data_IF_181548096836
#
_entry.id   IF_181548096836
#
_cell.length_a   1.000
_cell.length_b   1.000
_cell.length_c   1.000
_cell.angle_alpha   90.00
_cell.angle_beta   90.00
_cell.angle_gamma   90.00
#
_symmetry.space_group_name_H-M   'P 1'
#
loop_
_entity.id
_entity.type
_entity.pdbx_description
1 polymer ?
#
# COMPACT_ATOMS: atom_id res chain seq x y z
N UNK A 1 25.48 35.05 -31.46
CA UNK A 1 26.16 35.53 -30.24
C UNK A 1 25.68 34.08 -29.10
N UNK A 2 27.04 33.58 -28.75
CA UNK A 2 27.21 32.95 -28.39
C UNK A 2 26.65 32.81 -26.61
N UNK A 3 25.91 32.69 -25.79
CA UNK A 3 25.59 33.38 -24.67
C UNK A 3 26.09 32.05 -23.33
N UNK A 4 27.08 32.17 -23.17
CA UNK A 4 28.57 31.35 -22.49
C UNK A 4 28.17 31.70 -21.22
N UNK A 5 27.07 31.35 -20.45
CA UNK A 5 26.37 31.63 -18.99
C UNK A 5 27.93 31.07 -18.09
N UNK A 6 28.35 29.92 -18.27
CA UNK A 6 29.18 28.85 -17.44
C UNK A 6 30.79 29.92 -17.21
N UNK A 7 30.95 30.31 -16.14
CA UNK A 7 32.47 30.85 -16.15
C UNK A 7 33.24 29.89 -15.20
N UNK A 8 33.17 28.61 -14.74
CA UNK A 8 33.92 27.74 -14.36
C UNK A 8 33.23 26.02 -14.64
N UNK A 9 34.11 25.32 -15.29
CA UNK A 9 33.56 23.00 -15.25
C UNK A 9 32.64 23.38 -13.64
N UNK A 10 33.26 24.10 -12.42
CA UNK A 10 32.63 23.63 -11.36
C UNK A 10 31.45 24.27 -11.08
N UNK A 11 31.29 25.53 -11.52
CA UNK A 11 29.29 25.99 -11.88
C UNK A 11 28.81 25.24 -12.77
N UNK A 12 29.09 24.27 -13.63
CA UNK A 12 28.48 23.99 -14.77
C UNK A 12 28.10 22.16 -13.77
N UNK A 13 29.00 21.79 -13.61
CA UNK A 13 28.62 20.21 -12.33
C UNK A 13 27.74 20.78 -11.40
N UNK A 14 27.68 21.84 -10.44
CA UNK A 14 26.89 22.13 -9.27
C UNK A 14 25.50 22.15 -10.05
N UNK A 15 25.45 23.45 -11.28
CA UNK A 15 24.42 23.14 -11.52
C UNK A 15 23.46 21.48 -12.08
N UNK A 16 24.32 21.20 -12.98
CA UNK A 16 24.24 19.80 -13.69
C UNK A 16 23.41 18.98 -12.44
N UNK A 17 24.08 18.77 -11.07
CA UNK A 17 24.22 18.21 -10.52
C UNK A 17 22.69 18.42 -9.65
N UNK A 18 22.40 20.20 -9.31
CA UNK A 18 21.26 20.64 -8.43
C UNK A 18 19.86 20.16 -9.28
N UNK A 19 20.24 20.22 -10.71
CA UNK A 19 18.86 20.02 -11.65
C UNK A 19 18.49 18.47 -11.58
N UNK A 20 19.54 17.75 -11.77
CA UNK A 20 19.78 16.28 -11.35
C UNK A 20 18.40 16.15 -9.68
N UNK A 21 18.76 16.48 -8.79
CA UNK A 21 18.78 16.35 -7.69
C UNK A 21 16.83 17.00 -7.42
N UNK A 22 16.53 17.98 -8.43
CA UNK A 22 15.10 18.77 -8.62
C UNK A 22 14.77 18.01 -9.57
N UNK A 23 15.07 17.19 -10.33
CA UNK A 23 14.19 16.63 -11.15
C UNK A 23 13.90 14.53 -10.21
N UNK A 24 14.38 14.20 -9.61
CA UNK A 24 14.54 12.76 -8.83
C UNK A 24 13.85 13.03 -7.65
N UNK A 25 13.66 14.28 -7.31
CA UNK A 25 13.19 14.46 -5.46
C UNK A 25 11.65 14.53 -6.16
N UNK A 26 11.24 15.09 -6.71
CA UNK A 26 10.00 15.18 -6.82
C UNK A 26 8.75 13.60 -7.95
N UNK A 27 10.28 13.21 -8.38
CA UNK A 27 9.84 11.67 -8.78
C UNK A 27 9.53 10.71 -7.59
N UNK A 28 10.58 10.69 -6.58
CA UNK A 28 10.45 9.53 -5.58
C UNK A 28 8.92 10.06 -4.92
N UNK A 29 8.76 11.39 -4.50
CA UNK A 29 7.75 11.77 -3.43
C UNK A 29 5.97 11.51 -4.82
N UNK A 30 5.93 11.28 -6.23
CA UNK A 30 5.04 10.75 -6.79
C UNK A 30 4.60 9.86 -7.20
N UNK A 31 5.76 9.11 -7.32
CA UNK A 31 5.68 7.47 -7.22
C UNK A 31 5.45 6.97 -5.56
N UNK A 32 5.70 7.24 -4.57
CA UNK A 32 5.28 6.91 -3.23
C UNK A 32 3.69 7.18 -3.20
N UNK A 33 3.41 7.86 -3.68
CA UNK A 33 1.61 8.64 -3.55
C UNK A 33 0.56 7.76 -4.54
N UNK A 34 1.30 7.38 -5.55
CA UNK A 34 0.37 6.59 -6.79
C UNK A 34 -0.42 5.45 -6.48
N UNK A 35 -0.29 4.65 -5.43
CA UNK A 35 -0.89 3.70 -5.07
C UNK A 35 -2.01 3.73 -4.03
N UNK A 36 -2.24 5.00 -3.66
CA UNK A 36 -3.34 5.13 -2.45
C UNK A 36 -4.59 6.39 -3.61
N UNK A 37 -5.77 5.47 -3.50
CA UNK A 37 -7.36 6.59 -3.98
C UNK A 37 -7.92 6.07 -3.57
N UNK A 38 -8.81 7.11 -3.53
CA UNK A 38 -10.48 6.95 -2.64
C UNK A 38 -11.35 6.24 -3.76
N UNK A 39 -12.37 5.56 -3.20
CA UNK A 39 -13.33 5.07 -4.50
C UNK A 39 -14.87 3.54 -3.68
N UNK A 40 -15.59 4.44 -4.03
CA UNK A 40 -16.77 3.81 -3.51
C UNK A 40 -16.63 2.14 -3.90
N UNK A 41 -16.53 1.08 -3.01
CA UNK A 41 -16.49 0.00 -3.63
C UNK A 41 -17.52 -0.78 -3.05
N UNK A 42 -17.93 -0.66 -2.57
CA UNK A 42 -19.60 -1.90 -1.74
C UNK A 42 -20.91 -0.90 -2.45
N UNK A 43 -20.74 0.76 -3.16
CA UNK A 43 -21.90 1.04 -3.47
C UNK A 43 -22.97 1.58 -2.96
N UNK A 44 -22.34 2.01 -1.57
CA UNK A 44 -23.21 3.03 -0.32
C UNK A 44 -23.20 4.62 -0.52
N UNK A 45 -22.05 4.67 -1.67
CA UNK A 45 -21.89 6.31 -1.92
C UNK A 45 -21.08 6.46 -0.84
N UNK A 46 -20.28 6.41 -0.18
CA UNK A 46 -19.52 6.62 0.84
C UNK A 46 -18.12 6.08 0.01
N UNK A 47 -17.07 7.28 0.05
CA UNK A 47 -15.42 6.71 -0.95
C UNK A 47 -14.77 6.02 0.62
N UNK A 48 -14.19 5.11 0.30
CA UNK A 48 -13.35 4.24 0.98
C UNK A 48 -11.62 4.40 0.82
N UNK A 49 -10.99 4.71 1.62
CA UNK A 49 -9.32 4.51 1.39
C UNK A 49 -9.02 3.21 0.70
N UNK A 50 -8.46 3.55 -0.30
CA UNK A 50 -7.74 2.20 -0.79
C UNK A 50 -6.50 2.30 -0.86
N UNK A 51 -5.61 1.80 -0.62
CA UNK A 51 -4.01 1.30 -1.10
C UNK A 51 -3.56 -0.13 -1.51
N UNK A 52 -2.86 -0.27 -2.53
CA UNK A 52 -2.40 -0.85 -3.32
C UNK A 52 -0.73 -0.85 -3.02
N UNK A 53 -0.11 -1.87 -2.98
CA UNK A 53 1.37 -2.24 -2.84
C UNK A 53 1.63 -3.28 -3.85
N UNK A 54 2.35 -2.85 -4.76
CA UNK A 54 2.87 -3.80 -5.92
C UNK A 54 4.62 -4.41 -5.24
N UNK A 55 4.38 -5.55 -5.20
CA UNK A 55 5.97 -6.11 -5.01
C UNK A 55 6.98 -6.43 -6.27
N UNK A 56 8.29 -6.07 -5.88
CA UNK A 56 9.04 -6.15 -6.96
C UNK A 56 9.47 -7.61 -7.70
N UNK A 57 9.19 -8.76 -6.78
CA UNK A 57 9.26 -10.09 -7.06
C UNK A 57 7.87 -11.04 -7.54
N UNK A 58 6.98 -9.47 -7.74
CA UNK A 58 5.70 -10.17 -8.34
C UNK A 58 4.60 -10.31 -6.93
N UNK A 59 3.43 -10.22 -6.99
CA UNK A 59 2.53 -9.90 -6.27
C UNK A 59 1.93 -8.53 -6.15
N UNK A 60 0.72 -8.55 -5.60
CA UNK A 60 0.48 -7.32 -4.70
C UNK A 60 -0.26 -7.01 -3.71
N UNK A 61 -0.29 -6.28 -2.66
CA UNK A 61 -1.29 -6.08 -1.60
C UNK A 61 -1.84 -5.11 -1.48
N UNK A 62 -3.43 -5.07 -1.36
CA UNK A 62 -4.39 -4.07 -1.33
C UNK A 62 -4.74 -3.98 -0.02
N UNK A 63 -5.20 -2.79 0.64
CA UNK A 63 -5.43 -2.49 1.89
C UNK A 63 -6.71 -1.33 1.82
N UNK A 64 -8.12 -1.64 2.74
CA UNK A 64 -9.39 -0.83 2.29
C UNK A 64 -9.57 -0.11 3.57
N UNK A 65 -9.28 0.84 3.95
CA UNK A 65 -10.20 1.05 5.25
C UNK A 65 -11.51 2.17 4.87
N UNK A 66 -12.15 1.33 5.41
CA UNK A 66 -13.76 1.15 5.55
C UNK A 66 -14.60 1.38 7.23
N UNK A 67 -14.58 2.38 7.37
CA UNK A 67 -15.74 3.17 8.86
C UNK A 67 -14.87 2.37 9.63
N UNK A 68 -13.69 2.20 9.87
CA UNK A 68 -12.29 1.91 11.07
C UNK A 68 -12.29 0.66 10.68
N UNK A 69 -12.73 -0.17 10.27
CA UNK A 69 -12.39 -1.80 9.69
C UNK A 69 -11.20 -1.53 8.54
N UNK A 70 -10.24 -2.30 9.18
CA UNK A 70 -9.72 -2.80 7.92
C UNK A 70 -9.17 -3.98 7.01
N UNK A 71 -10.12 -3.73 5.79
CA UNK A 71 -9.67 -5.09 5.24
C UNK A 71 -8.42 -5.39 4.07
N UNK A 72 -7.85 -6.60 4.19
CA UNK A 72 -6.34 -6.58 3.39
C UNK A 72 -6.47 -7.96 2.28
N UNK A 73 -5.98 -7.62 1.17
CA UNK A 73 -5.94 -8.88 0.26
C UNK A 73 -4.48 -8.75 -0.10
N UNK A 74 -4.05 -9.95 -0.09
CA UNK A 74 -3.07 -10.37 -0.68
C UNK A 74 -2.79 -11.28 -2.42
N UNK A 75 -2.29 -10.77 -3.17
CA UNK A 75 -2.10 -11.68 -4.38
C UNK A 75 -1.17 -11.89 -4.86
N UNK A 76 -0.88 -12.96 -5.64
CA UNK A 76 0.35 -13.65 -6.04
C UNK A 76 0.69 -12.83 -7.81
N UNK A 77 1.83 -13.39 -7.63
CA UNK A 77 2.43 -12.92 -8.80
C UNK A 77 1.60 -12.77 -10.21
N UNK A 78 0.43 -14.24 -10.56
CA UNK A 78 -0.23 -13.87 -11.71
C UNK A 78 -1.78 -12.93 -11.07
N UNK A 79 -1.70 -12.26 -10.24
CA UNK A 79 -3.21 -11.91 -9.86
C UNK A 79 -4.05 -12.29 -8.98
N UNK A 80 -3.60 -13.89 -8.27
CA UNK A 80 -5.21 -14.75 -7.74
C UNK A 80 -5.17 -14.23 -6.28
N UNK A 81 -5.85 -14.72 -5.66
CA UNK A 81 -5.97 -13.96 -3.97
C UNK A 81 -5.10 -15.30 -3.63
N UNK A 82 -4.54 -14.80 -2.50
CA UNK A 82 -3.58 -15.61 -1.77
C UNK A 82 -4.18 -15.96 -0.25
N UNK A 83 -4.73 -14.58 0.29
CA UNK A 83 -5.08 -14.59 1.56
C UNK A 83 -6.12 -13.47 1.41
N UNK A 84 -7.11 -13.35 2.74
CA UNK A 84 -7.87 -11.83 3.03
C UNK A 84 -7.59 -12.43 4.17
N UNK A 85 -7.69 -11.19 4.95
CA UNK A 85 -8.15 -10.97 6.52
C UNK A 85 -8.82 -9.04 6.55
N UNK A 86 -9.29 -9.03 7.50
CA UNK A 86 -9.73 -8.08 7.76
C UNK A 86 -9.53 -7.64 9.32
N UNK A 87 -9.38 -6.24 10.05
CA UNK A 87 -9.27 -5.88 11.64
C UNK A 87 -10.16 -5.45 12.18
N UNK A 88 -10.93 -5.36 12.70
CA UNK A 88 -11.86 -4.42 13.62
C UNK A 88 -11.36 -3.87 14.60
N UNK A 89 -11.67 -3.07 15.30
CA UNK A 89 -10.96 -1.69 15.62
C UNK A 89 -11.75 -2.49 17.24
N UNK A 90 -11.81 -2.33 18.25
CA UNK A 90 -12.54 -2.54 19.87
C UNK A 90 -12.89 -1.15 19.47
N UNK A 91 -14.13 -1.31 20.22
CA UNK A 91 -14.83 -0.56 21.05
C UNK A 91 -14.36 0.57 22.28
N UNK A 92 -13.72 -0.44 22.69
CA UNK A 92 -12.51 0.16 23.84
C UNK A 92 -11.37 0.07 23.35
N UNK A 93 -10.55 1.01 23.65
CA UNK A 93 -8.93 1.82 22.65
C UNK A 93 -8.38 0.91 23.61
N UNK A 94 -8.64 0.76 25.09
CA UNK A 94 -7.60 -0.47 25.66
C UNK A 94 -7.23 -1.92 25.11
N UNK A 95 -9.06 -2.57 24.74
CA UNK A 95 -8.60 -3.27 24.37
C UNK A 95 -8.10 -3.40 22.70
N UNK A 96 -7.51 -4.88 22.57
CA UNK A 96 -6.41 -4.52 21.05
C UNK A 96 -7.70 -4.99 20.11
N UNK A 97 -7.17 -4.78 18.70
CA UNK A 97 -8.08 -5.20 17.36
C UNK A 97 -8.58 -6.59 17.66
N UNK A 98 -9.56 -6.97 16.57
CA UNK A 98 -10.03 -8.03 16.43
C UNK A 98 -9.83 -8.49 15.20
N UNK A 99 -8.25 -9.29 14.79
CA UNK A 99 -7.89 -9.95 13.36
C UNK A 99 -8.99 -11.15 13.20
N UNK A 100 -9.42 -11.37 11.88
CA UNK A 100 -10.41 -12.62 10.80
C UNK A 100 -9.80 -12.36 9.66
N UNK A 101 -9.24 -13.77 9.59
CA UNK A 101 -8.57 -14.17 8.31
C UNK A 101 -10.07 -14.55 7.59
N UNK A 102 -9.78 -14.84 6.09
CA UNK A 102 -11.13 -15.43 5.15
C UNK A 102 -10.97 -16.94 4.96
N UNK A 103 -11.42 -17.61 5.55
CA UNK A 103 -11.52 -19.28 5.15
C UNK A 103 -11.88 -19.65 3.68
N UNK A 104 -11.49 -19.71 2.47
CA UNK A 104 -12.16 -20.20 1.25
C UNK A 104 -12.95 -21.36 1.34
N UNK A 105 -12.78 -22.24 2.33
CA UNK A 105 -13.51 -23.68 2.35
C UNK A 105 -14.73 -23.28 2.84
N UNK A 106 -14.86 -22.63 3.89
CA UNK A 106 -16.42 -22.55 4.81
C UNK A 106 -17.13 -21.07 4.05
N UNK A 107 -15.81 -20.31 3.07
CA UNK A 107 -16.38 -18.79 3.21
C UNK A 107 -17.20 -18.15 4.17
N UNK A 108 -16.63 -18.31 5.14
CA UNK A 108 -16.31 -16.99 6.71
C UNK A 108 -15.52 -16.75 6.63
N UNK A 109 -15.23 -15.45 7.59
CA UNK A 109 -14.31 -15.07 8.38
C UNK A 109 -14.18 -15.57 9.54
N UNK A 110 -12.81 -16.23 10.19
CA UNK A 110 -12.99 -16.47 11.21
C UNK A 110 -11.75 -15.72 12.24
N UNK A 111 -11.74 -16.17 13.74
CA UNK A 111 -10.89 -15.28 14.48
C UNK A 111 -9.01 -16.43 14.12
N UNK A 112 -8.33 -14.82 13.91
CA UNK A 112 -7.16 -14.82 13.45
C UNK A 112 -6.34 -15.35 15.10
N UNK A 113 -6.17 -16.54 15.97
CA UNK A 113 -6.15 -16.84 16.79
C UNK A 113 -4.97 -17.15 17.40
N UNK A 114 -3.68 -16.90 15.83
CA UNK A 114 -2.19 -16.86 16.11
C UNK A 114 -1.93 -15.00 16.00
N UNK A 115 -3.00 -14.44 15.19
CA UNK A 115 -2.04 -13.07 15.36
C UNK A 115 -1.09 -13.00 13.76
N UNK A 116 -0.81 -13.82 13.20
CA UNK A 116 0.57 -13.94 11.93
C UNK A 116 -0.70 -13.76 11.15
N UNK A 117 -1.55 -13.97 10.59
CA UNK A 117 -2.07 -13.73 9.72
C UNK A 117 -1.84 -15.18 8.53
N UNK A 118 -1.38 -16.22 9.51
CA UNK A 118 -1.04 -17.37 8.52
C UNK A 118 -2.10 -18.48 8.71
N UNK A 119 -2.79 -19.22 8.12
CA UNK A 119 -3.93 -20.34 8.05
C UNK A 119 -2.87 -21.19 8.62
N UNK A 120 -3.21 -21.70 10.42
CA UNK A 120 -1.86 -22.61 10.87
C UNK A 120 -2.89 -24.18 9.97
N UNK A 121 -1.13 -23.89 9.23
CA UNK A 121 -0.79 -25.59 8.63
C UNK A 121 -0.20 -26.63 9.13
N UNK A 122 -1.19 -26.72 10.51
CA UNK A 122 -0.77 -27.63 11.29
C UNK A 122 -2.11 -28.81 10.94
N UNK A 123 -2.21 -30.09 10.53
CA UNK A 123 -1.42 -31.33 9.98
C UNK A 123 -0.99 -31.42 8.68
#
# INVERSE_FOLDING_TARGET
MKITIWRNREEKYKFFGLLVLVFTMPFSIFFFNRDTYKADIDGDGIDETIKDTNFLEGGSYRMIYDDGIIYQTLYDGIGEVMLKWKLIPSEDEDDPPTALVWDNEFKQWLPDQNQNGIPDYRE
#
